data_IF_939457578932
#
_entry.id   IF_939457578932
#
_cell.length_a   1.000
_cell.length_b   1.000
_cell.length_c   1.000
_cell.angle_alpha   90.00
_cell.angle_beta   90.00
_cell.angle_gamma   90.00
#
_symmetry.space_group_name_H-M   'P 1'
#
loop_
_entity.id
_entity.type
_entity.pdbx_description
1 polymer ?
#
# COMPACT_ATOMS: atom_id res chain seq x y z
N UNK A 1 12.79 -1.83 22.60
CA UNK A 1 12.02 -0.35 22.29
C UNK A 1 12.29 -0.01 21.05
N UNK A 2 11.70 0.89 20.51
CA UNK A 2 11.57 1.26 19.01
C UNK A 2 12.04 2.63 19.23
N UNK A 3 12.97 3.53 18.31
CA UNK A 3 13.32 4.47 17.92
C UNK A 3 11.99 5.29 17.47
N UNK A 4 11.33 6.56 18.29
CA UNK A 4 10.50 7.04 17.87
C UNK A 4 10.53 8.13 16.51
N UNK A 5 11.55 8.25 15.30
CA UNK A 5 12.21 8.29 14.33
C UNK A 5 11.69 7.38 13.36
N UNK A 6 12.25 6.24 13.99
CA UNK A 6 11.50 4.74 12.95
C UNK A 6 10.38 5.14 12.84
N UNK A 7 8.78 5.05 13.54
CA UNK A 7 7.76 5.33 14.21
C UNK A 7 7.28 5.99 13.32
N UNK A 8 7.69 7.57 13.39
CA UNK A 8 7.37 8.82 12.51
C UNK A 8 7.52 8.56 11.08
N UNK A 9 8.96 7.58 10.61
CA UNK A 9 9.26 7.16 9.20
C UNK A 9 8.48 6.43 8.55
N UNK A 10 7.95 5.45 9.00
CA UNK A 10 6.75 4.49 9.03
C UNK A 10 5.39 4.58 8.61
N UNK A 11 5.39 5.73 9.73
CA UNK A 11 4.08 6.30 9.45
C UNK A 11 3.48 7.83 8.47
N UNK A 12 4.74 8.52 7.91
CA UNK A 12 4.52 9.17 7.02
C UNK A 12 4.53 8.27 5.81
N UNK A 13 5.48 7.27 5.82
CA UNK A 13 5.57 6.41 4.33
C UNK A 13 4.01 5.60 3.92
N UNK A 14 3.39 5.27 5.06
CA UNK A 14 2.47 4.30 4.88
C UNK A 14 1.59 5.36 4.83
N UNK A 15 1.23 6.23 5.55
CA UNK A 15 0.48 7.42 5.14
C UNK A 15 0.41 7.94 3.84
N UNK A 16 1.47 8.61 2.92
CA UNK A 16 1.84 8.77 1.92
C UNK A 16 1.03 8.20 0.76
N UNK A 17 1.81 6.54 1.32
CA UNK A 17 1.36 5.36 0.10
C UNK A 17 0.01 4.63 0.35
N UNK A 18 -1.18 4.67 1.17
CA UNK A 18 -2.17 4.79 0.82
C UNK A 18 -2.86 5.98 0.25
N UNK A 19 -2.43 7.20 0.82
CA UNK A 19 -3.42 8.43 -0.39
C UNK A 19 -2.75 7.99 -1.81
N UNK A 20 -1.69 7.88 -2.02
CA UNK A 20 -1.37 8.11 -3.33
C UNK A 20 -2.15 6.96 -3.67
N UNK A 21 -2.41 5.32 -2.97
CA UNK A 21 -3.13 4.53 -4.00
C UNK A 21 -4.02 4.95 -3.97
N UNK A 22 -5.62 5.23 -2.79
CA UNK A 22 -6.33 6.04 -2.78
C UNK A 22 -6.81 6.63 -3.87
N UNK A 23 -5.88 7.88 -4.32
CA UNK A 23 -6.32 8.67 -5.19
C UNK A 23 -6.20 7.96 -6.50
N UNK A 24 -5.28 7.15 -6.99
CA UNK A 24 -5.39 6.63 -8.15
C UNK A 24 -6.48 5.52 -8.28
N UNK A 25 -6.98 4.72 -7.40
CA UNK A 25 -8.07 4.03 -7.68
C UNK A 25 -9.27 4.96 -7.74
N UNK A 26 -8.82 6.10 -7.04
CA UNK A 26 -10.28 7.24 -7.08
C UNK A 26 -10.08 7.47 -8.54
N UNK A 27 -9.55 8.19 -9.33
CA UNK A 27 -9.05 8.58 -10.27
C UNK A 27 -9.76 7.69 -11.41
N UNK A 28 -9.35 6.31 -11.67
CA UNK A 28 -9.30 5.09 -12.46
C UNK A 28 -10.30 4.38 -11.62
N UNK A 29 -11.50 4.69 -10.98
CA UNK A 29 -12.36 3.77 -10.77
C UNK A 29 -12.65 2.67 -11.36
N UNK A 30 -13.12 3.38 -12.74
CA UNK A 30 -13.65 1.70 -13.59
C UNK A 30 -12.73 1.36 -13.88
N UNK A 31 -11.25 1.41 -14.39
CA UNK A 31 -9.87 0.06 -14.67
C UNK A 31 -9.90 -0.78 -13.05
N UNK A 32 -10.36 0.25 -11.89
CA UNK A 32 -10.04 -0.68 -10.46
C UNK A 32 -11.10 -1.76 -10.64
N UNK A 33 -12.19 -1.13 -11.48
CA UNK A 33 -13.50 -2.27 -11.11
C UNK A 33 -13.28 -2.93 -12.06
N UNK A 34 -12.58 -3.45 -12.96
CA UNK A 34 -11.82 -4.79 -13.82
C UNK A 34 -11.54 -5.05 -13.34
N UNK A 35 -10.09 -4.91 -12.77
CA UNK A 35 -8.96 -5.65 -12.04
C UNK A 35 -9.87 -6.65 -11.09
N UNK A 36 -10.84 -5.52 -10.16
CA UNK A 36 -11.24 -6.78 -9.20
C UNK A 36 -12.28 -7.99 -9.33
N UNK A 37 -12.51 -7.68 -10.78
CA UNK A 37 -13.82 -8.67 -11.37
C UNK A 37 -12.83 -9.57 -12.12
N UNK A 38 -11.54 -9.47 -12.40
CA UNK A 38 -10.62 -10.28 -13.20
C UNK A 38 -9.81 -11.08 -11.82
N UNK A 39 -10.12 -10.65 -10.70
CA UNK A 39 -9.84 -11.23 -9.60
C UNK A 39 -10.47 -12.89 -9.01
N UNK A 40 -11.61 -12.53 -9.53
CA UNK A 40 -12.07 -13.89 -9.51
C UNK A 40 -12.68 -14.48 -7.91
N UNK A 41 -12.40 -13.47 -6.77
CA UNK A 41 -12.52 -13.44 -5.29
C UNK A 41 -14.20 -13.17 -4.85
N UNK A 42 -14.57 -11.73 -5.76
CA UNK A 42 -15.69 -11.92 -5.22
C UNK A 42 -16.65 -12.03 -6.24
N UNK A 43 -18.17 -12.34 -5.64
CA UNK A 43 -19.33 -12.29 -6.42
C UNK A 43 -19.39 -10.86 -7.28
N UNK A 44 -20.17 -10.97 -8.38
CA UNK A 44 -20.29 -10.04 -9.70
C UNK A 44 -20.94 -8.70 -8.68
N UNK A 45 -21.85 -8.70 -7.89
CA UNK A 45 -22.15 -8.06 -6.92
C UNK A 45 -21.78 -7.01 -6.04
N UNK A 46 -20.93 -7.78 -5.32
CA UNK A 46 -19.79 -7.34 -4.49
C UNK A 46 -18.91 -6.28 -4.99
N UNK A 47 -18.45 -6.67 -6.70
CA UNK A 47 -17.38 -5.98 -7.04
C UNK A 47 -17.64 -4.37 -6.91
N UNK A 48 -19.10 -3.88 -7.06
CA UNK A 48 -19.57 -2.58 -7.21
C UNK A 48 -18.87 -1.45 -6.06
N UNK A 49 -19.28 -1.91 -5.07
CA UNK A 49 -19.71 -1.81 -3.46
C UNK A 49 -18.05 -1.76 -3.04
N UNK A 50 -17.22 -2.85 -3.51
CA UNK A 50 -16.26 -2.86 -2.66
C UNK A 50 -15.19 -2.24 -3.88
N UNK A 51 -15.25 -2.16 -5.22
CA UNK A 51 -14.22 -0.82 -5.95
C UNK A 51 -14.19 0.02 -5.04
N UNK A 52 -15.72 1.17 -4.52
CA UNK A 52 -15.78 1.95 -4.17
C UNK A 52 -15.02 2.15 -2.42
N UNK A 53 -15.69 1.03 -1.63
CA UNK A 53 -15.35 1.20 0.05
C UNK A 53 -13.50 0.95 -0.06
N UNK A 54 -12.71 -0.22 -0.93
CA UNK A 54 -11.45 -0.08 -1.06
C UNK A 54 -11.02 1.29 -0.79
N UNK A 55 -11.06 2.13 -1.81
CA UNK A 55 -10.11 3.43 -1.73
C UNK A 55 -10.55 4.12 -0.78
N UNK A 56 -11.91 4.13 -0.41
CA UNK A 56 -12.02 4.71 0.60
C UNK A 56 -11.61 4.15 2.13
N UNK A 57 -11.48 3.39 2.41
CA UNK A 57 -10.49 3.04 3.37
C UNK A 57 -9.22 2.93 3.68
N UNK A 58 -8.72 2.57 2.65
CA UNK A 58 -6.91 3.43 2.23
C UNK A 58 -7.32 4.70 2.28
N UNK A 59 -7.86 5.90 2.00
CA UNK A 59 -7.85 7.32 2.82
C UNK A 59 -8.29 7.55 3.95
N UNK A 60 -9.17 6.62 4.29
CA UNK A 60 -9.05 7.00 6.31
C UNK A 60 -7.49 6.22 6.63
N UNK A 61 -7.00 5.23 6.02
CA UNK A 61 -5.92 4.88 6.76
C UNK A 61 -4.40 6.16 6.76
N UNK A 62 -4.75 6.33 5.31
CA UNK A 62 -3.89 7.08 4.81
C UNK A 62 -3.79 8.51 5.69
N UNK A 63 -4.95 8.85 5.77
CA UNK A 63 -5.29 9.98 7.12
C UNK A 63 -4.95 9.87 7.89
N UNK A 64 -4.90 8.96 9.03
CA UNK A 64 -5.06 8.42 10.41
C UNK A 64 -3.88 8.34 10.47
N UNK A 65 -2.81 7.50 9.51
CA UNK A 65 -1.26 7.53 9.92
C UNK A 65 -0.31 8.94 9.11
N UNK A 66 -1.03 9.79 9.13
CA UNK A 66 -0.93 11.56 9.46
C UNK A 66 -0.86 12.41 10.23
N UNK A 67 -2.28 11.67 10.79
CA UNK A 67 -2.75 12.76 11.61
C UNK A 67 -3.06 12.24 12.74
N UNK A 68 -2.82 11.57 13.01
CA UNK A 68 -3.02 10.39 14.28
C UNK A 68 -1.74 10.37 15.60
N UNK A 69 -1.90 11.13 16.00
CA UNK A 69 -0.95 11.38 17.49
C UNK A 69 -1.04 10.32 18.79
N UNK A 70 -2.40 9.77 18.31
CA UNK A 70 -2.78 8.92 19.90
C UNK A 70 -3.83 8.02 19.52
N UNK A 71 -3.94 7.39 18.50
CA UNK A 71 -4.44 6.20 18.35
C UNK A 71 -3.75 5.08 17.11
N UNK A 72 -2.11 5.08 17.42
CA UNK A 72 -1.56 5.14 15.71
C UNK A 72 -1.88 2.85 15.96
N UNK A 73 -2.10 2.27 17.15
CA UNK A 73 -2.32 0.55 17.16
C UNK A 73 -3.42 0.52 16.31
N UNK A 74 -4.64 0.98 16.45
CA UNK A 74 -5.73 0.89 15.50
C UNK A 74 -5.41 1.30 13.92
N UNK A 75 -4.76 2.11 13.75
CA UNK A 75 -4.39 2.52 12.59
C UNK A 75 -3.05 1.28 12.13
N UNK A 76 -2.47 0.86 12.86
CA UNK A 76 -1.45 -0.04 12.63
C UNK A 76 -2.18 -1.30 12.28
N UNK A 77 -2.76 -1.65 12.85
CA UNK A 77 -3.72 -2.64 12.79
C UNK A 77 -4.58 -3.42 11.43
N UNK A 78 -5.63 -1.79 11.21
CA UNK A 78 -6.22 -1.98 10.37
C UNK A 78 -5.45 -1.75 8.87
N UNK A 79 -4.24 -1.04 8.77
CA UNK A 79 -3.87 -1.49 7.58
C UNK A 79 -3.09 -2.66 7.40
N UNK A 80 -2.77 -3.37 8.56
CA UNK A 80 -1.98 -4.82 8.43
C UNK A 80 -3.32 -5.39 7.94
N UNK A 81 -4.34 -5.41 8.17
CA UNK A 81 -5.71 -6.25 7.88
C UNK A 81 -5.90 -5.95 6.13
N UNK A 82 -5.64 -4.56 5.76
CA UNK A 82 -6.06 -4.50 4.70
C UNK A 82 -5.18 -4.90 3.45
N UNK A 83 -3.28 -4.56 3.97
CA UNK A 83 -2.38 -5.36 3.06
C UNK A 83 -2.25 -6.82 3.06
N UNK A 84 -2.78 -7.72 4.11
CA UNK A 84 -2.98 -8.93 4.21
C UNK A 84 -4.20 -9.16 3.40
N UNK A 85 -5.26 -8.72 3.16
CA UNK A 85 -6.10 -9.09 1.99
C UNK A 85 -5.53 -9.10 0.94
N UNK A 86 -5.12 -7.69 0.16
CA UNK A 86 -4.51 -7.62 -1.07
C UNK A 86 -3.31 -8.74 -0.90
N UNK A 87 -1.93 -9.62 -0.28
CA UNK A 87 -1.50 -10.10 -0.32
C UNK A 87 -2.15 -11.68 -0.28
N UNK A 88 -3.10 -11.92 0.30
CA UNK A 88 -3.86 -12.95 -0.22
C UNK A 88 -4.63 -13.04 -1.45
N UNK A 89 -5.06 -12.01 -1.65
CA UNK A 89 -5.85 -12.13 -2.64
C UNK A 89 -4.73 -12.08 -3.85
N UNK A 90 -3.50 -11.56 -4.16
CA UNK A 90 -3.11 -11.69 -5.24
C UNK A 90 -2.10 -13.23 -5.24
N UNK A 91 -1.79 -13.23 -3.86
CA UNK A 91 -1.59 -15.08 -3.38
C UNK A 91 -2.41 -16.11 -4.37
N UNK A 92 -3.85 -15.71 -3.60
CA UNK A 92 -4.46 -16.96 -4.75
C UNK A 92 -4.66 -16.81 -5.87
N UNK A 93 -4.36 -15.88 -6.47
CA UNK A 93 -4.26 -15.50 -8.00
C UNK A 93 -2.73 -15.97 -8.77
N UNK A 94 -2.11 -15.65 -7.73
CA UNK A 94 -0.97 -17.12 -8.16
C UNK A 94 -0.72 -18.00 -8.40
N UNK A 95 -1.63 -18.79 -7.25
CA UNK A 95 -1.15 -19.86 -7.01
C UNK A 95 -2.27 -21.01 -8.61
N UNK A 96 -3.21 -20.14 -8.21
CA UNK A 96 -4.06 -20.45 -9.43
C UNK A 96 -3.63 -20.30 -11.39
N UNK A 97 -2.30 -20.15 -11.21
CA UNK A 97 -1.49 -19.94 -12.40
C UNK A 97 -1.64 -18.39 -13.36
N UNK A 98 -2.52 -17.20 -12.77
CA UNK A 98 -2.84 -16.38 -13.30
C UNK A 98 -1.50 -15.41 -12.85
N UNK A 99 -0.93 -14.91 -13.49
CA UNK A 99 0.33 -14.63 -13.43
C UNK A 99 -0.22 -13.20 -14.45
N UNK A 100 -1.28 -13.05 -15.05
CA UNK A 100 -1.28 -12.31 -16.59
C UNK A 100 -3.36 -11.43 -16.29
N UNK A 101 -3.44 -10.44 -15.76
CA UNK A 101 -4.68 -9.90 -15.56
C UNK A 101 -4.74 -8.99 -16.45
N UNK A 102 -5.38 -9.31 -17.58
CA UNK A 102 -5.80 -8.35 -19.01
C UNK A 102 -6.75 -7.33 -18.71
N UNK A 103 -6.29 -6.11 -17.99
CA UNK A 103 -7.19 -4.59 -17.92
C UNK A 103 -7.38 -4.48 -19.23
N UNK A 104 -8.27 -4.73 -20.63
CA UNK A 104 -8.12 -4.87 -21.55
C UNK A 104 -8.23 -3.46 -22.06
N UNK A 105 -7.75 -1.95 -21.36
CA UNK A 105 -7.89 -1.19 -21.93
C UNK A 105 -6.40 -0.27 -23.06
N UNK A 106 -6.41 -1.39 -23.41
CA UNK A 106 -5.07 -0.98 -24.64
C UNK A 106 -5.68 -0.36 -25.91
N UNK A 107 -5.61 1.00 -26.12
CA UNK A 107 -6.57 1.82 -26.79
C UNK A 107 -4.78 2.25 -27.54
N UNK A 108 -4.71 1.18 -28.63
CA UNK A 108 -3.48 1.50 -29.37
C UNK A 108 -2.19 0.61 -29.00
N UNK A 109 -2.30 -0.63 -30.28
CA UNK A 109 -0.58 -1.33 -29.87
C UNK A 109 -0.04 -1.14 -28.82
N UNK A 110 0.16 -1.98 -28.35
CA UNK A 110 1.14 -2.85 -27.58
C UNK A 110 1.88 -1.77 -26.75
N UNK A 111 1.18 -1.83 -25.48
CA UNK A 111 1.91 -1.13 -24.37
C UNK A 111 2.04 -2.19 -23.54
N UNK A 112 3.11 -2.15 -22.86
CA UNK A 112 4.14 -3.08 -22.62
C UNK A 112 3.39 -2.91 -20.65
N UNK A 113 2.04 -3.28 -20.45
CA UNK A 113 1.66 -2.89 -19.31
C UNK A 113 0.57 -4.32 -18.63
N UNK A 114 1.24 -5.15 -19.38
CA UNK A 114 1.03 -6.40 -18.80
C UNK A 114 1.21 -6.17 -16.80
N UNK A 115 0.35 -6.34 -16.17
CA UNK A 115 1.02 -6.02 -14.56
C UNK A 115 1.29 -7.49 -14.41
N UNK A 116 2.46 -7.74 -14.41
CA UNK A 116 2.98 -9.42 -13.55
C UNK A 116 2.72 -9.35 -12.60
N UNK A 117 1.98 -10.19 -11.97
CA UNK A 117 1.58 -10.24 -10.54
C UNK A 117 2.61 -11.19 -10.40
N UNK A 118 3.62 -10.62 -9.75
CA UNK A 118 4.82 -10.86 -9.02
C UNK A 118 4.76 -11.43 -7.79
N UNK A 119 4.93 -12.59 -7.56
CA UNK A 119 5.75 -13.02 -6.00
C UNK A 119 6.27 -11.69 -5.23
N UNK A 120 6.92 -10.85 -5.63
CA UNK A 120 7.35 -9.64 -5.61
C UNK A 120 6.77 -8.54 -5.05
N UNK A 121 5.18 -8.86 -5.31
CA UNK A 121 4.19 -7.95 -5.03
C UNK A 121 3.44 -8.37 -3.20
N UNK A 122 3.61 -9.83 -3.19
CA UNK A 122 3.05 -10.07 -2.11
C UNK A 122 4.39 -9.99 -0.70
N UNK A 123 5.58 -10.51 -1.36
CA UNK A 123 6.62 -10.13 -0.35
C UNK A 123 6.57 -8.72 0.12
N UNK A 124 6.40 -7.91 -0.97
CA UNK A 124 6.16 -6.40 -0.57
C UNK A 124 5.05 -6.02 0.30
N UNK A 125 4.06 -6.77 -0.18
CA UNK A 125 2.76 -6.11 1.21
C UNK A 125 3.10 -6.91 2.60
N UNK A 126 3.63 -8.30 2.85
CA UNK A 126 4.17 -8.80 3.73
C UNK A 126 4.45 -8.04 4.75
N UNK A 127 5.99 -7.42 3.83
CA UNK A 127 6.82 -6.68 4.70
C UNK A 127 6.36 -5.32 5.02
N UNK A 128 5.49 -4.72 4.65
CA UNK A 128 4.74 -3.56 4.77
C UNK A 128 3.55 -3.67 6.06
N UNK A 129 3.00 -5.09 5.56
CA UNK A 129 2.34 -5.28 7.39
C UNK A 129 3.19 -5.78 8.23
N UNK A 130 4.30 -6.28 8.31
CA UNK A 130 5.30 -6.36 9.02
C UNK A 130 6.01 -4.99 9.86
N UNK A 131 5.98 -4.16 8.97
CA UNK A 131 6.62 -2.54 9.18
C UNK A 131 5.63 -2.15 10.23
N UNK A 132 4.11 -2.17 9.59
CA UNK A 132 2.94 -1.63 10.38
C UNK A 132 2.50 -1.92 11.49
N UNK A 133 3.01 -3.56 12.22
CA UNK A 133 2.79 -4.30 12.88
C UNK A 133 4.00 -3.57 14.09
N UNK A 134 5.12 -3.76 13.54
CA UNK A 134 6.28 -2.79 14.54
C UNK A 134 5.79 -2.00 14.84
N UNK A 135 5.27 -0.78 14.65
CA UNK A 135 4.57 0.32 15.32
C UNK A 135 4.10 -0.32 16.48
N UNK A 136 3.49 -1.36 16.77
CA UNK A 136 2.89 -1.79 17.84
C UNK A 136 3.60 -1.88 19.05
N UNK A 137 5.20 -2.07 19.18
CA UNK A 137 5.93 -2.16 20.16
C UNK A 137 6.14 -1.18 20.90
N UNK A 138 6.63 -0.81 21.92
CA UNK A 138 6.84 0.51 22.82
C UNK A 138 8.09 1.43 22.09
N UNK A 139 7.70 2.52 22.22
CA UNK A 139 8.42 3.53 21.49
C UNK A 139 9.29 3.81 22.71
N UNK A 140 10.27 4.30 22.26
CA UNK A 140 11.24 4.91 23.94
C UNK A 140 10.72 6.88 23.28
N UNK A 141 10.73 7.03 25.00
CA UNK A 141 10.27 8.59 24.40
C UNK A 141 11.78 9.74 25.02
N UNK A 142 11.93 9.57 23.56
CA UNK A 142 13.04 10.36 23.17
C UNK A 142 12.69 11.67 22.29
N UNK A 143 12.92 12.88 22.83
CA UNK A 143 13.05 14.52 22.05
C UNK A 143 13.38 14.16 20.58
N UNK A 144 12.65 14.40 19.52
CA UNK A 144 13.47 14.30 18.58
C UNK A 144 14.29 15.62 18.12
N UNK A 145 15.04 15.36 18.24
CA UNK A 145 16.35 16.95 17.62
C UNK A 145 16.09 16.99 16.21
N UNK A 146 16.51 18.34 15.90
CA UNK A 146 16.75 19.05 14.32
C UNK A 146 17.54 17.90 13.24
N UNK A 147 18.64 17.38 13.83
CA UNK A 147 19.13 15.69 13.22
C UNK A 147 18.28 14.87 12.30
N UNK A 148 17.16 14.94 13.47
CA UNK A 148 16.43 13.58 13.34
C UNK A 148 15.61 13.78 12.23
N UNK A 149 14.97 14.97 12.11
CA UNK A 149 14.13 15.86 10.81
C UNK A 149 15.23 15.77 9.49
N UNK A 150 16.37 15.62 9.47
CA UNK A 150 17.04 15.70 8.66
C UNK A 150 17.31 14.05 8.00
N UNK A 151 17.33 13.36 8.91
CA UNK A 151 17.64 11.81 8.36
C UNK A 151 16.54 11.54 8.08
N UNK A 152 14.83 11.82 8.73
CA UNK A 152 13.92 11.74 8.46
C UNK A 152 13.42 11.72 6.81
N UNK A 153 14.37 13.11 6.52
CA UNK A 153 14.06 13.99 4.86
C UNK A 153 14.99 12.96 3.89
N UNK A 154 16.36 12.96 4.67
CA UNK A 154 17.31 12.03 3.69
C UNK A 154 16.52 10.37 3.65
N UNK A 155 16.21 10.00 4.12
CA UNK A 155 15.56 7.89 4.11
C UNK A 155 14.30 8.74 2.78
N UNK A 156 13.17 9.40 3.43
CA UNK A 156 12.04 9.10 2.28
C UNK A 156 12.80 10.03 1.01
N UNK A 157 13.88 10.52 0.79
CA UNK A 157 14.64 11.11 -0.96
C UNK A 157 15.06 9.65 -1.14
N UNK A 158 15.46 9.46 -0.19
CA UNK A 158 16.45 8.01 -0.94
C UNK A 158 15.48 7.00 -1.39
N UNK A 159 14.50 6.43 -0.39
CA UNK A 159 13.52 5.39 -0.91
C UNK A 159 12.71 5.97 -1.85
N UNK A 160 12.28 6.95 -2.59
CA UNK A 160 11.60 7.64 -4.05
C UNK A 160 12.67 7.57 -4.83
N UNK A 161 13.85 8.05 -4.74
CA UNK A 161 15.06 7.42 -6.08
C UNK A 161 15.11 6.09 -6.24
N UNK A 162 15.17 5.56 -4.94
CA UNK A 162 15.34 4.14 -5.24
C UNK A 162 14.37 3.41 -5.79
N UNK A 163 13.35 3.34 -5.99
CA UNK A 163 11.69 2.92 -6.55
C UNK A 163 11.90 3.45 -7.65
N UNK A 164 12.31 4.78 -7.98
CA UNK A 164 12.40 5.70 -9.37
C UNK A 164 13.15 4.94 -10.04
N UNK A 165 14.22 4.38 -9.65
CA UNK A 165 15.34 3.89 -10.44
C UNK A 165 14.86 2.32 -10.70
N UNK A 166 14.32 1.35 -9.70
CA UNK A 166 14.20 0.13 -10.08
C UNK A 166 13.17 -0.07 -10.96
N UNK A 167 12.34 1.05 -11.24
CA UNK A 167 10.55 1.39 -12.14
C UNK A 167 11.58 1.37 -13.50
N UNK A 168 12.55 1.65 -13.92
CA UNK A 168 12.90 1.92 -15.42
C UNK A 168 13.69 1.27 -15.67
N UNK A 169 13.91 -0.24 -15.32
CA UNK A 169 14.60 -1.11 -15.65
C UNK A 169 13.75 -2.38 -15.96
#
# INVERSE_FOLDING_TARGET
>A
MLDPLITKAISIGMGVMFLVAAYHKLAEGPSFRVTLLEYQLLPEVLVSPMSRLLPLFELLLGASWLLAFYQQSMTAIGSAILLGMYAFAIGINLMRGRHYIDCGCGFGGKSDSEQFLSGGLVMRNLLLVALALLTLLPAIDRALGFGDYATLAATLFATTLLFGASNQL
#
